data_IF_057203523912
#
_entry.id   IF_057203523912
#
_cell.length_a   1.000
_cell.length_b   1.000
_cell.length_c   1.000
_cell.angle_alpha   90.00
_cell.angle_beta   90.00
_cell.angle_gamma   90.00
#
_symmetry.space_group_name_H-M   'P 1'
#
loop_
_entity.id
_entity.type
_entity.pdbx_description
1 polymer ?
#
# COMPACT_ATOMS: atom_id res chain seq x y z
N UNK A 1 -63.63 -22.10 -64.34
CA UNK A 1 -64.40 -22.44 -63.58
C UNK A 1 -63.84 -21.19 -62.99
N UNK A 2 -64.97 -20.36 -62.52
CA UNK A 2 -64.21 -19.16 -61.33
C UNK A 2 -64.34 -20.11 -59.83
N UNK A 3 -63.32 -19.53 -59.20
CA UNK A 3 -63.28 -19.81 -57.66
C UNK A 3 -64.13 -20.02 -56.85
N UNK A 4 -65.06 -19.05 -57.12
CA UNK A 4 -66.63 -18.92 -56.58
C UNK A 4 -67.05 -19.70 -56.41
N UNK A 5 -67.24 -20.40 -57.90
CA UNK A 5 -68.71 -21.61 -57.82
C UNK A 5 -67.87 -23.09 -57.40
N UNK A 6 -66.46 -22.73 -56.86
CA UNK A 6 -66.08 -24.09 -56.29
C UNK A 6 -66.32 -23.86 -54.50
N UNK A 7 -66.66 -22.85 -54.01
CA UNK A 7 -66.16 -22.65 -52.82
C UNK A 7 -67.23 -22.23 -52.35
N UNK A 8 -68.69 -22.33 -52.86
CA UNK A 8 -70.52 -22.07 -52.76
C UNK A 8 -71.13 -23.47 -52.46
N UNK A 9 -69.82 -24.61 -52.74
CA UNK A 9 -70.17 -25.79 -52.84
C UNK A 9 -69.96 -26.47 -51.90
N UNK A 10 -68.94 -26.31 -51.28
CA UNK A 10 -68.53 -26.30 -49.63
C UNK A 10 -69.33 -26.01 -48.84
N UNK A 11 -70.39 -27.73 -48.36
CA UNK A 11 -71.06 -27.45 -47.13
C UNK A 11 -69.92 -28.04 -46.19
N UNK A 12 -69.83 -26.72 -44.95
CA UNK A 12 -69.14 -26.98 -43.64
C UNK A 12 -69.93 -28.08 -43.00
N UNK A 13 -69.46 -29.19 -42.73
CA UNK A 13 -70.12 -30.17 -41.65
C UNK A 13 -70.28 -29.51 -40.20
N UNK A 14 -70.98 -29.79 -39.44
CA UNK A 14 -70.67 -29.40 -37.91
C UNK A 14 -69.74 -30.12 -37.13
N UNK A 15 -69.27 -31.49 -37.62
CA UNK A 15 -68.15 -32.17 -37.72
C UNK A 15 -66.72 -32.03 -37.72
N UNK A 16 -66.81 -30.82 -38.84
CA UNK A 16 -65.92 -30.25 -39.47
C UNK A 16 -65.37 -28.64 -38.80
N UNK A 17 -66.31 -28.31 -38.61
CA UNK A 17 -66.05 -27.04 -37.37
C UNK A 17 -65.69 -27.15 -35.67
N UNK A 18 -66.09 -28.49 -35.47
CA UNK A 18 -65.71 -28.58 -34.03
C UNK A 18 -64.39 -29.42 -34.05
N UNK A 19 -63.92 -30.08 -35.15
CA UNK A 19 -62.60 -30.40 -35.19
C UNK A 19 -61.72 -29.08 -35.12
N UNK A 20 -61.94 -27.79 -35.99
CA UNK A 20 -60.96 -26.94 -36.33
C UNK A 20 -61.24 -25.77 -34.70
N UNK A 21 -62.21 -26.24 -34.18
CA UNK A 21 -62.29 -25.44 -33.07
C UNK A 21 -61.56 -26.19 -31.68
N UNK A 22 -61.54 -27.30 -31.79
CA UNK A 22 -60.75 -28.32 -30.76
C UNK A 22 -59.09 -28.34 -30.95
N UNK A 23 -59.04 -28.25 -32.24
CA UNK A 23 -57.08 -28.13 -32.97
C UNK A 23 -57.00 -26.37 -32.44
N UNK A 24 -57.93 -25.22 -32.37
CA UNK A 24 -57.63 -24.50 -32.22
C UNK A 24 -57.66 -24.03 -30.61
N UNK A 25 -58.58 -24.41 -29.82
CA UNK A 25 -58.55 -24.80 -28.23
C UNK A 25 -56.98 -25.50 -27.74
N UNK A 26 -56.87 -26.27 -28.40
CA UNK A 26 -55.54 -27.57 -28.09
C UNK A 26 -53.97 -26.66 -28.60
N UNK A 27 -54.26 -26.09 -29.84
CA UNK A 27 -52.85 -24.96 -29.99
C UNK A 27 -53.14 -23.61 -28.95
N UNK A 28 -53.70 -23.37 -28.66
CA UNK A 28 -53.88 -21.72 -28.04
C UNK A 28 -53.50 -22.15 -26.43
N UNK A 29 -54.09 -23.51 -26.26
CA UNK A 29 -53.09 -24.17 -24.61
C UNK A 29 -52.29 -24.74 -25.20
N UNK A 30 -51.51 -24.95 -25.98
CA UNK A 30 -50.16 -25.05 -25.63
C UNK A 30 -49.27 -24.37 -26.54
N UNK A 31 -49.82 -22.82 -26.88
CA UNK A 31 -48.79 -21.42 -26.77
C UNK A 31 -48.91 -21.12 -25.50
N UNK A 32 -50.25 -21.03 -24.88
CA UNK A 32 -50.17 -20.71 -22.92
C UNK A 32 -49.02 -21.11 -21.98
N UNK A 33 -48.71 -22.61 -22.60
CA UNK A 33 -48.00 -23.33 -21.52
C UNK A 33 -46.49 -22.92 -22.02
N UNK A 34 -45.80 -22.82 -23.28
CA UNK A 34 -45.09 -22.43 -23.84
C UNK A 34 -44.71 -21.25 -23.71
N UNK A 35 -45.81 -20.55 -23.25
CA UNK A 35 -45.33 -19.02 -23.14
C UNK A 35 -45.31 -18.86 -21.31
N UNK A 36 -45.70 -19.72 -20.75
CA UNK A 36 -45.18 -19.75 -19.26
C UNK A 36 -44.21 -19.99 -18.65
N UNK A 37 -43.55 -21.45 -19.14
CA UNK A 37 -42.54 -22.56 -19.23
C UNK A 37 -41.28 -21.13 -19.81
N UNK A 38 -41.26 -20.61 -20.80
CA UNK A 38 -40.56 -19.14 -21.45
C UNK A 38 -40.33 -18.37 -19.69
N UNK A 39 -41.17 -17.78 -19.32
CA UNK A 39 -41.02 -17.06 -18.50
C UNK A 39 -40.67 -17.50 -17.35
N UNK A 40 -40.76 -18.45 -16.98
CA UNK A 40 -40.46 -19.52 -16.12
C UNK A 40 -38.32 -19.27 -15.73
N UNK A 41 -38.32 -20.03 -16.82
CA UNK A 41 -37.16 -20.41 -17.24
C UNK A 41 -36.05 -18.66 -17.40
N UNK A 42 -36.82 -17.31 -17.60
CA UNK A 42 -36.16 -16.02 -17.98
C UNK A 42 -35.77 -15.91 -16.39
N UNK A 43 -37.02 -16.13 -15.41
CA UNK A 43 -36.59 -15.53 -14.09
C UNK A 43 -36.01 -16.20 -13.57
N UNK A 44 -36.10 -17.57 -13.73
CA UNK A 44 -35.06 -18.53 -13.14
C UNK A 44 -33.44 -17.75 -13.78
N UNK A 45 -32.95 -18.00 -14.60
CA UNK A 45 -31.82 -17.67 -15.18
C UNK A 45 -31.21 -15.92 -14.85
N UNK A 46 -32.40 -14.96 -14.22
CA UNK A 46 -32.43 -13.75 -13.84
C UNK A 46 -32.06 -14.19 -12.21
N UNK A 47 -32.55 -14.91 -11.43
CA UNK A 47 -32.58 -14.80 -10.19
C UNK A 47 -30.95 -15.87 -9.86
N UNK A 48 -30.72 -16.43 -10.87
CA UNK A 48 -29.51 -17.18 -11.18
C UNK A 48 -28.24 -16.08 -11.39
N UNK A 49 -28.47 -14.93 -11.85
CA UNK A 49 -27.29 -14.07 -12.41
C UNK A 49 -27.39 -13.16 -10.86
N UNK A 50 -28.77 -13.05 -10.53
CA UNK A 50 -28.76 -12.13 -9.14
C UNK A 50 -27.45 -12.68 -8.29
N UNK A 51 -27.66 -14.03 -7.91
CA UNK A 51 -27.26 -14.96 -7.02
C UNK A 51 -26.08 -14.90 -7.21
N UNK A 52 -25.30 -15.08 -8.31
CA UNK A 52 -24.32 -14.92 -8.66
C UNK A 52 -23.52 -13.78 -8.96
N UNK A 53 -24.22 -12.43 -9.13
CA UNK A 53 -23.62 -11.62 -8.95
C UNK A 53 -23.24 -11.06 -7.42
N UNK A 54 -24.35 -12.12 -6.62
CA UNK A 54 -24.38 -11.55 -4.48
C UNK A 54 -23.23 -12.46 -4.44
N UNK A 55 -22.70 -13.55 -5.03
CA UNK A 55 -21.68 -14.19 -4.70
C UNK A 55 -20.25 -13.44 -5.10
N UNK A 56 -20.54 -13.25 -6.22
CA UNK A 56 -18.85 -12.55 -7.05
C UNK A 56 -18.78 -10.61 -5.78
N UNK A 57 -20.06 -10.42 -5.55
CA UNK A 57 -19.76 -9.45 -4.90
C UNK A 57 -20.51 -9.01 -3.65
N UNK A 58 -19.97 -9.93 -2.90
CA UNK A 58 -19.84 -10.41 -1.44
C UNK A 58 -18.47 -9.59 -1.61
N UNK A 59 -18.24 -8.69 -0.46
CA UNK A 59 -17.11 -8.22 -0.19
C UNK A 59 -16.63 -9.44 0.45
N UNK A 60 -16.10 -9.53 -0.17
CA UNK A 60 -14.53 -10.92 0.70
C UNK A 60 -14.60 -9.72 2.33
N UNK A 61 -15.74 -10.61 2.92
CA UNK A 61 -15.67 -10.31 4.65
C UNK A 61 -14.17 -10.68 4.97
N UNK A 62 -12.91 -10.05 4.49
CA UNK A 62 -12.39 -9.65 5.24
C UNK A 62 -12.22 -10.48 6.64
N UNK A 63 -12.36 -10.60 7.39
CA UNK A 63 -12.51 -10.86 9.22
C UNK A 63 -12.19 -9.06 9.17
N UNK A 64 -12.77 -8.96 10.28
CA UNK A 64 -12.95 -7.55 10.32
C UNK A 64 -11.45 -7.92 11.27
N UNK A 65 -10.40 -6.94 10.49
CA UNK A 65 -8.85 -6.94 11.42
C UNK A 65 -8.88 -7.48 12.65
N UNK A 66 -8.23 -8.76 12.99
CA UNK A 66 -8.15 -8.93 14.74
C UNK A 66 -8.14 -7.48 15.27
N UNK A 67 -8.89 -7.04 15.70
CA UNK A 67 -8.62 -5.70 16.65
C UNK A 67 -7.65 -4.99 16.52
N UNK A 68 -7.55 -4.11 15.07
CA UNK A 68 -5.75 -4.00 14.51
C UNK A 68 -4.75 -4.45 15.59
N UNK A 69 -4.48 -5.09 15.78
CA UNK A 69 -2.99 -4.36 16.14
C UNK A 69 -2.67 -3.74 14.97
N UNK A 70 -3.14 -2.04 15.55
CA UNK A 70 -2.57 -1.32 14.56
C UNK A 70 -1.09 -1.92 15.00
N UNK A 71 -0.19 -1.65 13.83
CA UNK A 71 1.19 -1.69 13.93
C UNK A 71 1.68 -0.29 14.82
N UNK A 72 1.75 -0.76 15.99
CA UNK A 72 1.81 0.36 16.93
C UNK A 72 3.49 0.78 16.62
N UNK A 73 3.53 1.75 15.72
CA UNK A 73 4.97 1.62 15.43
C UNK A 73 5.88 1.64 16.38
N UNK A 74 6.74 -0.04 16.56
CA UNK A 74 7.74 -0.24 17.25
C UNK A 74 9.34 0.48 17.74
N UNK A 75 8.55 1.79 18.34
CA UNK A 75 9.48 2.67 18.42
C UNK A 75 9.50 3.15 19.87
N UNK A 76 10.63 2.71 20.26
CA UNK A 76 11.01 2.06 21.57
C UNK A 76 12.36 3.35 22.17
N UNK A 77 12.04 3.93 22.88
CA UNK A 77 13.11 4.89 23.94
C UNK A 77 13.88 3.86 25.25
N UNK A 78 15.15 3.97 24.77
CA UNK A 78 15.94 3.36 25.90
C UNK A 78 16.46 4.64 26.65
N UNK A 79 17.17 3.93 27.47
CA UNK A 79 18.07 4.72 28.85
C UNK A 79 19.39 4.79 28.30
N UNK A 80 20.31 4.14 27.83
CA UNK A 80 21.66 4.02 27.45
C UNK A 80 21.51 3.22 26.01
N UNK A 81 23.12 3.88 25.58
CA UNK A 81 23.27 2.96 24.33
C UNK A 81 23.62 1.45 24.44
N UNK A 82 24.17 0.84 25.59
CA UNK A 82 24.06 -0.97 25.31
C UNK A 82 22.78 -1.26 25.29
N UNK A 83 21.89 -0.19 26.03
CA UNK A 83 20.39 -1.01 26.32
C UNK A 83 19.99 -0.92 24.29
N UNK A 84 20.15 0.36 23.78
CA UNK A 84 20.03 0.18 22.35
C UNK A 84 20.20 -0.53 21.18
N UNK A 85 21.70 -1.11 21.92
CA UNK A 85 22.41 -2.42 20.89
C UNK A 85 22.33 -3.50 21.41
N UNK A 86 21.60 -3.35 22.74
CA UNK A 86 21.36 -5.27 23.02
C UNK A 86 19.74 -5.11 22.70
N UNK A 87 18.95 -4.59 22.39
CA UNK A 87 17.45 -4.25 21.37
C UNK A 87 17.52 -4.75 20.25
N UNK A 88 18.73 -3.50 19.49
CA UNK A 88 18.39 -3.67 18.07
C UNK A 88 19.63 -4.81 17.59
N UNK A 89 20.76 -5.19 18.16
CA UNK A 89 21.45 -5.91 17.97
C UNK A 89 22.40 -4.87 16.97
N UNK A 90 22.97 -3.98 17.02
CA UNK A 90 23.11 -2.99 16.36
C UNK A 90 24.58 -2.64 16.71
N UNK A 91 25.60 -3.02 16.58
CA UNK A 91 26.55 -2.20 17.29
C UNK A 91 26.83 -0.62 16.78
N UNK A 92 26.75 0.58 17.81
CA UNK A 92 27.05 2.01 17.61
C UNK A 92 27.67 2.59 18.16
N UNK A 93 28.28 3.64 18.33
CA UNK A 93 28.99 4.07 19.70
C UNK A 93 28.52 6.06 19.28
N UNK A 94 28.54 6.39 20.19
CA UNK A 94 28.17 7.84 20.72
C UNK A 94 29.09 8.68 19.16
N UNK A 95 28.69 9.26 18.94
CA UNK A 95 29.69 10.76 17.99
C UNK A 95 30.64 11.84 19.49
N UNK A 96 31.68 11.93 18.83
CA UNK A 96 32.31 12.88 19.22
C UNK A 96 31.97 14.04 18.30
N UNK A 97 32.82 15.15 18.93
CA UNK A 97 32.74 16.31 18.38
C UNK A 97 31.45 16.89 17.70
N UNK A 98 30.26 16.67 18.44
CA UNK A 98 28.95 17.53 17.75
C UNK A 98 29.26 18.87 17.90
N UNK A 99 28.60 19.29 17.15
CA UNK A 99 28.77 20.92 17.12
C UNK A 99 28.31 21.87 17.85
N UNK A 100 27.41 21.09 18.87
CA UNK A 100 27.02 21.88 19.63
C UNK A 100 27.36 21.60 21.38
N UNK A 101 26.91 22.22 22.19
CA UNK A 101 26.61 21.45 24.03
C UNK A 101 25.97 20.45 23.93
N UNK A 102 25.85 19.69 23.46
CA UNK A 102 24.91 18.55 24.39
C UNK A 102 24.57 18.70 25.61
N UNK A 103 22.89 18.74 26.05
CA UNK A 103 22.51 19.07 27.03
C UNK A 103 21.71 17.66 27.88
N UNK A 104 21.40 17.07 26.32
CA UNK A 104 20.44 15.94 26.30
C UNK A 104 20.64 14.88 25.05
N UNK A 105 20.92 13.35 25.18
CA UNK A 105 20.58 12.44 24.59
C UNK A 105 19.55 11.44 24.34
N UNK A 106 19.11 10.98 23.56
CA UNK A 106 17.90 10.12 23.16
C UNK A 106 18.25 8.81 22.64
N UNK A 107 18.22 7.79 22.86
CA UNK A 107 18.39 6.52 22.41
C UNK A 107 17.16 5.76 22.08
N UNK A 108 17.06 5.51 20.47
CA UNK A 108 15.64 5.16 20.13
C UNK A 108 15.86 3.91 19.26
N UNK A 109 15.36 2.92 19.87
CA UNK A 109 14.87 1.77 18.55
C UNK A 109 14.07 2.22 17.35
N UNK A 110 14.08 1.87 16.29
CA UNK A 110 12.47 1.48 15.39
C UNK A 110 12.91 0.26 14.77
N UNK A 111 11.72 -0.28 15.04
CA UNK A 111 10.88 -1.71 14.94
C UNK A 111 12.42 -3.17 15.25
N UNK A 112 13.69 -2.53 16.38
CA UNK A 112 14.38 -3.45 16.30
C UNK A 112 15.32 -3.13 15.23
N UNK A 113 15.34 -2.76 13.79
CA UNK A 113 16.30 -2.49 12.42
C UNK A 113 16.77 -1.56 12.31
N UNK A 114 16.40 -0.46 13.26
CA UNK A 114 17.39 0.50 13.33
C UNK A 114 17.76 1.19 14.80
N UNK A 115 18.78 1.65 14.82
CA UNK A 115 19.66 2.48 15.97
C UNK A 115 19.49 4.12 15.83
N UNK A 116 18.79 4.85 16.62
CA UNK A 116 18.86 5.89 16.51
C UNK A 116 19.37 6.48 17.61
N UNK A 117 20.46 7.85 17.62
CA UNK A 117 20.78 8.88 18.63
C UNK A 117 20.37 9.99 17.84
N UNK A 118 19.41 10.74 19.33
CA UNK A 118 19.59 12.47 19.27
C UNK A 118 20.01 13.09 20.10
N UNK A 119 20.79 13.97 19.41
CA UNK A 119 21.48 14.65 20.67
C UNK A 119 20.85 16.28 20.79
N UNK A 120 20.25 16.57 21.88
CA UNK A 120 19.85 17.68 21.92
C UNK A 120 20.81 19.23 22.83
N UNK A 121 20.59 20.38 22.46
CA UNK A 121 21.66 21.46 23.23
C UNK A 121 21.08 22.60 22.72
N UNK A 122 20.08 23.26 23.38
CA UNK A 122 19.27 24.57 23.22
C UNK A 122 18.71 24.32 22.16
N UNK A 123 18.56 25.35 20.95
CA UNK A 123 17.63 24.86 19.89
C UNK A 123 18.14 24.08 18.68
N UNK A 124 19.29 23.49 18.64
CA UNK A 124 20.24 22.89 17.95
C UNK A 124 19.73 21.11 18.37
N UNK A 125 19.68 20.35 17.63
CA UNK A 125 19.65 18.77 17.40
C UNK A 125 20.46 18.40 16.39
N UNK A 126 20.98 17.05 16.56
CA UNK A 126 21.74 16.53 15.76
C UNK A 126 21.01 14.35 15.51
N UNK A 127 20.54 13.92 14.56
CA UNK A 127 19.80 12.46 14.81
C UNK A 127 21.39 11.95 14.02
N UNK A 128 21.55 11.15 14.50
CA UNK A 128 22.43 9.72 14.20
C UNK A 128 21.74 8.35 14.07
N UNK A 129 21.74 7.86 12.80
CA UNK A 129 20.95 6.96 12.34
C UNK A 129 22.38 5.88 12.07
N UNK A 130 21.80 4.14 12.56
CA UNK A 130 22.42 3.34 11.84
C UNK A 130 21.69 1.92 11.33
N UNK A 131 21.46 1.38 10.46
CA UNK A 131 20.50 0.49 10.20
C UNK A 131 21.77 -0.74 9.65
N UNK A 132 21.08 -1.85 9.58
CA UNK A 132 21.84 -3.26 8.58
C UNK A 132 21.49 -2.94 7.16
N UNK A 133 21.79 -2.94 5.97
CA UNK A 133 21.92 -2.58 4.77
C UNK A 133 22.90 -1.41 3.90
N UNK A 134 22.40 -0.96 2.90
CA UNK A 134 23.52 -0.01 2.60
C UNK A 134 22.05 1.04 1.65
N UNK A 135 20.88 1.13 2.12
CA UNK A 135 19.46 1.89 1.63
C UNK A 135 19.75 3.26 2.22
N UNK A 136 19.02 4.23 1.91
CA UNK A 136 19.09 5.27 2.89
C UNK A 136 18.16 5.38 3.84
N UNK A 137 18.41 5.57 5.26
CA UNK A 137 17.81 5.51 6.18
C UNK A 137 17.86 6.67 6.78
N UNK A 138 17.72 7.58 6.64
CA UNK A 138 17.91 9.28 6.85
C UNK A 138 16.74 9.58 7.26
N UNK A 139 15.27 8.87 6.78
CA UNK A 139 14.10 9.04 6.56
C UNK A 139 13.64 10.41 6.14
N UNK A 140 14.66 11.12 5.59
CA UNK A 140 14.43 12.21 5.06
C UNK A 140 14.12 12.60 3.52
N UNK A 141 12.63 12.88 2.80
CA UNK A 141 12.49 12.66 1.94
C UNK A 141 12.42 14.27 1.23
N UNK A 142 13.34 15.32 1.95
CA UNK A 142 13.51 16.75 1.58
C UNK A 142 14.45 16.54 -0.17
N UNK A 143 14.34 17.58 -0.73
CA UNK A 143 14.91 17.54 -2.33
C UNK A 143 15.99 18.76 -2.33
N UNK A 144 17.02 18.36 -2.20
CA UNK A 144 18.45 19.25 -1.93
C UNK A 144 18.47 19.67 -3.19
N UNK A 145 18.50 21.27 -3.19
CA UNK A 145 19.24 22.04 -3.91
C UNK A 145 20.78 21.46 -4.26
N UNK A 146 21.30 21.30 -3.35
CA UNK A 146 22.88 21.02 -3.47
C UNK A 146 22.69 19.28 -3.16
N UNK A 147 23.41 18.47 -3.49
CA UNK A 147 24.35 17.43 -3.16
C UNK A 147 25.88 17.53 -3.80
N UNK A 148 26.85 16.43 -2.36
CA UNK A 148 28.55 16.84 -2.74
C UNK A 148 28.58 15.43 -2.16
N UNK A 149 29.45 14.84 -2.96
CA UNK A 149 29.78 13.33 -2.32
C UNK A 149 31.75 13.95 -2.16
N UNK A 150 31.87 13.41 -0.84
CA UNK A 150 33.11 13.55 0.00
C UNK A 150 33.89 12.40 0.35
N UNK A 151 34.99 11.92 -0.15
CA UNK A 151 35.46 10.65 0.73
C UNK A 151 36.06 10.42 1.83
N UNK A 152 35.70 9.82 3.03
CA UNK A 152 36.19 9.72 4.16
C UNK A 152 36.34 8.56 4.43
N UNK A 153 37.81 8.39 5.11
CA UNK A 153 38.11 6.79 5.28
C UNK A 153 38.07 5.82 4.35
N UNK A 154 37.92 6.15 3.25
CA UNK A 154 37.53 4.70 2.42
C UNK A 154 36.28 4.82 2.10
N UNK A 155 35.47 5.54 2.36
CA UNK A 155 33.73 5.98 2.56
C UNK A 155 32.97 7.16 1.82
N UNK A 156 32.40 6.53 0.50
CA UNK A 156 31.78 7.78 -0.23
C UNK A 156 30.79 8.46 0.66
N UNK A 157 30.48 9.46 1.20
CA UNK A 157 29.43 10.29 2.07
C UNK A 157 29.00 11.35 1.30
N UNK A 158 27.57 11.05 0.90
CA UNK A 158 27.04 11.93 0.02
C UNK A 158 26.01 13.30 1.16
N UNK A 159 26.79 14.47 1.13
CA UNK A 159 26.14 15.74 1.57
C UNK A 159 25.14 15.91 1.00
N UNK A 160 24.14 16.58 1.69
CA UNK A 160 22.90 17.25 1.20
C UNK A 160 22.17 18.29 1.76
N UNK A 161 22.35 19.63 0.86
CA UNK A 161 21.61 20.95 1.26
C UNK A 161 21.81 21.95 0.86
N UNK A 162 21.93 22.96 0.80
CA UNK A 162 21.94 24.68 -0.14
C UNK A 162 22.72 25.59 0.24
N UNK A 163 23.15 26.48 -0.53
CA UNK A 163 23.97 27.67 -0.40
C UNK A 163 25.13 27.36 0.11
N UNK A 164 25.83 26.58 0.34
CA UNK A 164 26.86 25.75 0.32
C UNK A 164 26.73 25.26 2.11
N UNK A 165 26.04 25.23 2.73
CA UNK A 165 25.77 24.62 4.01
C UNK A 165 24.67 23.26 3.73
N UNK A 166 25.14 22.07 4.76
CA UNK A 166 24.37 20.79 4.72
C UNK A 166 23.77 20.45 5.99
N UNK A 167 22.37 19.95 5.63
CA UNK A 167 22.00 19.37 6.94
C UNK A 167 22.26 17.78 7.19
N UNK A 168 22.29 17.09 5.83
CA UNK A 168 22.17 15.67 5.87
C UNK A 168 23.57 15.26 5.09
N UNK A 169 24.05 14.10 6.22
CA UNK A 169 25.00 13.38 5.64
C UNK A 169 24.28 11.68 5.49
N UNK A 170 24.94 11.16 4.01
CA UNK A 170 24.43 9.86 4.39
C UNK A 170 25.59 9.02 3.57
N UNK A 171 25.86 7.43 4.65
CA UNK A 171 27.11 6.85 3.84
C UNK A 171 26.34 5.37 3.58
N UNK A 172 27.27 4.27 3.26
CA UNK A 172 27.58 3.08 4.04
C UNK A 172 28.62 2.46 3.62
N UNK A 173 29.26 1.32 4.82
CA UNK A 173 30.51 0.60 4.89
C UNK A 173 30.13 -0.50 4.09
N UNK A 174 29.08 -0.67 3.52
CA UNK A 174 28.68 -2.17 2.77
C UNK A 174 27.85 -2.77 3.80
N UNK A 175 27.93 -2.68 5.32
CA UNK A 175 27.09 -4.05 5.84
C UNK A 175 26.35 -2.93 6.44
N UNK A 176 26.44 -1.63 6.70
CA UNK A 176 25.28 -0.67 7.37
C UNK A 176 25.19 0.52 6.84
N UNK A 177 23.95 0.69 6.52
CA UNK A 177 23.59 2.66 6.02
C UNK A 177 23.92 3.50 7.45
N UNK A 178 24.14 4.10 7.21
CA UNK A 178 24.36 5.71 8.70
C UNK A 178 23.70 6.93 7.94
N UNK A 179 23.44 7.93 8.42
CA UNK A 179 22.91 9.04 8.29
C UNK A 179 23.27 9.59 9.34
N UNK A 180 23.46 11.17 9.44
CA UNK A 180 23.74 12.47 10.20
C UNK A 180 22.44 13.38 9.67
N UNK A 181 21.49 13.41 10.76
CA UNK A 181 21.09 14.85 10.19
C UNK A 181 20.80 15.94 11.50
N UNK A 182 21.34 17.42 10.80
CA UNK A 182 21.14 18.55 11.89
C UNK A 182 20.33 19.20 11.33
N UNK A 183 19.83 20.20 12.57
CA UNK A 183 19.19 21.42 12.66
C UNK A 183 19.09 22.65 11.90
N UNK A 184 20.59 23.14 12.55
CA UNK A 184 21.73 24.07 12.32
C UNK A 184 22.46 23.39 10.75
N UNK A 185 22.13 24.16 10.08
CA UNK A 185 22.91 23.67 9.07
C UNK A 185 24.78 23.74 9.10
N UNK A 186 25.49 22.99 8.88
CA UNK A 186 26.63 22.81 8.68
C UNK A 186 27.35 23.19 7.42
N UNK A 187 28.49 24.12 7.35
CA UNK A 187 29.23 24.37 6.22
C UNK A 187 30.17 22.35 6.09
N UNK A 188 30.62 22.61 4.61
CA UNK A 188 31.54 21.94 4.31
C UNK A 188 32.33 21.03 5.05
N UNK A 189 33.09 22.03 5.72
CA UNK A 189 34.53 21.42 6.71
C UNK A 189 33.80 21.42 7.76
N UNK A 190 33.31 21.89 8.44
CA UNK A 190 31.91 21.05 9.94
C UNK A 190 32.04 20.17 9.68
N UNK A 191 31.14 20.01 8.44
CA UNK A 191 30.75 18.45 8.48
C UNK A 191 31.48 17.24 8.31
N UNK A 192 32.55 18.29 7.49
CA UNK A 192 33.81 16.67 7.47
C UNK A 192 34.63 16.24 8.46
N UNK A 193 34.85 17.56 9.39
CA UNK A 193 35.72 17.49 10.29
C UNK A 193 34.87 16.67 11.49
N UNK A 194 33.07 16.56 11.56
CA UNK A 194 32.59 15.70 12.56
C UNK A 194 32.75 14.41 11.91
N UNK A 195 32.65 14.24 10.83
CA UNK A 195 32.76 12.68 10.59
C UNK A 195 34.03 12.20 10.50
N UNK A 196 35.05 12.75 10.42
CA UNK A 196 36.48 12.49 10.45
C UNK A 196 36.90 11.99 11.74
N UNK A 197 36.24 12.42 12.62
CA UNK A 197 36.39 12.30 14.23
C UNK A 197 35.62 11.02 14.84
N UNK A 198 34.56 10.35 13.51
CA UNK A 198 33.62 9.11 13.93
C UNK A 198 33.92 8.04 13.20
N UNK A 199 34.97 8.13 12.27
CA UNK A 199 34.93 6.75 11.42
C UNK A 199 36.19 5.86 11.67
#
# INVERSE_FOLDING_TARGET
MKYEQIMDKIEVTPEMRQRVLRNVEAGQAKQKKRQLTRRLVTLAACLAIVVCCWYVWKPKQTDPPEQGMMAVAQIDTVDSLEALTEKTGIPMNELTGVPFTVERTEYVSYWNELAEIQYFGGSDSLCYRKSPGTEDNSGDYNVYAQEETLEISGNAVTLKGGNGAYSLAIWTDGSYAYSISVTDPLSRDAFRALLEENF
#
